data_IF_675135219165
#
_entry.id   IF_675135219165
#
_cell.length_a   1.000
_cell.length_b   1.000
_cell.length_c   1.000
_cell.angle_alpha   90.00
_cell.angle_beta   90.00
_cell.angle_gamma   90.00
#
_symmetry.space_group_name_H-M   'P 1'
#
loop_
_entity.id
_entity.type
_entity.pdbx_description
1 polymer ?
#
# COMPACT_ATOMS: atom_id res chain seq x y z
N UNK A 1 -11.23 222.12 -5.03
CA UNK A 1 -11.14 221.40 -3.75
C UNK A 1 -11.92 220.28 -3.50
N UNK A 2 -13.23 219.68 -3.95
CA UNK A 2 -13.92 219.06 -3.94
C UNK A 2 -13.42 218.15 -5.51
N UNK A 3 -13.02 218.31 -7.09
CA UNK A 3 -12.42 217.50 -7.76
C UNK A 3 -11.42 216.11 -7.60
N UNK A 4 -10.64 216.85 -6.33
CA UNK A 4 -9.33 215.98 -6.63
C UNK A 4 -9.51 215.15 -5.52
N UNK A 5 -10.80 214.63 -4.65
CA UNK A 5 -11.06 213.79 -3.59
C UNK A 5 -11.65 213.02 -4.54
N UNK A 6 -12.51 213.18 -5.49
CA UNK A 6 -13.65 212.14 -5.76
C UNK A 6 -12.89 211.22 -6.93
N UNK A 7 -11.85 211.93 -7.85
CA UNK A 7 -10.74 211.08 -8.79
C UNK A 7 -10.17 210.19 -8.27
N UNK A 8 -9.44 210.37 -6.61
CA UNK A 8 -8.92 209.50 -5.93
C UNK A 8 -9.51 208.38 -5.12
N UNK A 9 -10.94 208.56 -5.02
CA UNK A 9 -12.13 207.61 -4.54
C UNK A 9 -11.81 206.67 -5.51
N UNK A 10 -12.53 207.14 -6.78
CA UNK A 10 -12.68 206.25 -8.10
C UNK A 10 -12.04 205.24 -8.39
N UNK A 11 -10.44 205.57 -8.67
CA UNK A 11 -9.06 204.99 -8.61
C UNK A 11 -8.95 203.73 -7.92
N UNK A 12 -9.13 204.12 -6.57
CA UNK A 12 -9.28 203.41 -5.50
C UNK A 12 -10.40 202.39 -5.51
N UNK A 13 -11.61 202.29 -5.92
CA UNK A 13 -12.56 201.56 -5.98
C UNK A 13 -12.30 200.74 -7.22
N UNK A 14 -12.06 201.13 -8.13
CA UNK A 14 -11.17 200.33 -9.43
C UNK A 14 -10.49 199.59 -9.11
N UNK A 15 -9.33 199.61 -8.13
CA UNK A 15 -8.19 199.08 -8.21
C UNK A 15 -8.61 197.90 -6.91
N UNK A 16 -9.47 198.11 -5.90
CA UNK A 16 -10.18 196.98 -5.01
C UNK A 16 -10.79 196.28 -5.78
N UNK A 17 -11.69 196.63 -6.74
CA UNK A 17 -12.67 195.40 -7.79
C UNK A 17 -11.69 194.97 -8.29
N UNK A 18 -10.58 195.20 -9.25
CA UNK A 18 -9.76 194.83 -9.82
C UNK A 18 -9.03 193.51 -8.84
N UNK A 19 -8.29 193.91 -7.85
CA UNK A 19 -7.62 192.92 -6.52
C UNK A 19 -8.78 192.04 -6.27
N UNK A 20 -9.83 191.97 -6.16
CA UNK A 20 -10.73 191.18 -5.87
C UNK A 20 -11.07 189.81 -6.76
N UNK A 21 -10.99 190.73 -8.10
CA UNK A 21 -11.10 190.08 -9.31
C UNK A 21 -9.86 188.97 -9.23
N UNK A 22 -8.91 189.48 -9.32
CA UNK A 22 -7.82 188.73 -9.58
C UNK A 22 -7.42 187.82 -8.31
N UNK A 23 -8.12 188.05 -6.94
CA UNK A 23 -7.94 186.83 -6.01
C UNK A 23 -9.45 186.11 -6.12
N UNK A 24 -10.70 186.37 -6.68
CA UNK A 24 -11.27 185.02 -7.33
C UNK A 24 -11.05 184.51 -8.28
N UNK A 25 -10.45 185.38 -9.00
CA UNK A 25 -9.83 183.84 -10.03
C UNK A 25 -8.85 183.24 -9.90
N UNK A 26 -7.65 183.53 -8.97
CA UNK A 26 -6.69 182.55 -8.40
C UNK A 26 -7.68 182.11 -7.57
N UNK A 27 -8.91 181.97 -6.80
CA UNK A 27 -9.48 180.78 -5.74
C UNK A 27 -9.91 180.02 -7.13
N UNK A 28 -10.69 180.79 -7.96
CA UNK A 28 -11.50 179.75 -8.65
C UNK A 28 -10.46 178.88 -9.42
N UNK A 29 -9.49 179.15 -9.97
CA UNK A 29 -8.31 178.68 -10.09
C UNK A 29 -7.48 177.41 -9.56
N UNK A 30 -7.38 177.75 -7.95
CA UNK A 30 -6.84 176.38 -6.83
C UNK A 30 -8.24 175.98 -6.66
N UNK A 31 -9.55 176.22 -6.65
CA UNK A 31 -10.69 175.02 -7.08
C UNK A 31 -10.69 174.21 -7.80
N UNK A 32 -10.54 174.56 -9.20
CA UNK A 32 -10.39 174.05 -10.36
C UNK A 32 -9.04 172.77 -10.43
N UNK A 33 -8.06 173.51 -9.96
CA UNK A 33 -6.53 172.55 -9.56
C UNK A 33 -7.33 171.54 -8.32
N UNK A 34 -7.73 171.84 -7.17
CA UNK A 34 -8.01 170.67 -6.81
C UNK A 34 -9.30 169.76 -7.20
N UNK A 35 -10.31 170.45 -7.89
CA UNK A 35 -10.85 169.20 -7.98
C UNK A 35 -11.02 168.46 -9.13
N UNK A 36 -9.67 169.19 -9.99
CA UNK A 36 -8.81 168.18 -10.83
C UNK A 36 -8.29 166.71 -10.78
N UNK A 37 -7.36 167.77 -9.24
CA UNK A 37 -6.92 166.72 -8.39
C UNK A 37 -7.83 165.94 -7.58
N UNK A 38 -8.37 166.12 -7.08
CA UNK A 38 -9.66 164.77 -6.30
C UNK A 38 -10.41 163.91 -7.63
N UNK A 39 -11.07 164.27 -8.85
CA UNK A 39 -10.96 163.69 -10.14
C UNK A 39 -9.49 162.73 -9.76
N UNK A 40 -8.34 163.13 -10.19
CA UNK A 40 -7.55 162.54 -10.69
C UNK A 40 -7.24 161.35 -9.05
N UNK A 41 -7.20 161.82 -8.18
CA UNK A 41 -7.14 160.99 -7.14
C UNK A 41 -8.14 159.62 -6.84
N UNK A 42 -9.14 160.34 -7.47
CA UNK A 42 -10.59 159.48 -7.26
C UNK A 42 -10.65 158.06 -8.84
N UNK A 43 -10.13 158.45 -9.58
CA UNK A 43 -9.66 158.03 -10.62
C UNK A 43 -8.38 156.72 -10.01
N UNK A 44 -7.52 157.31 -9.57
CA UNK A 44 -6.70 156.29 -9.12
C UNK A 44 -6.90 155.06 -7.87
N UNK A 45 -7.86 155.98 -7.08
CA UNK A 45 -8.39 154.90 -6.06
C UNK A 45 -8.99 153.98 -6.51
N UNK A 46 -9.64 154.25 -7.91
CA UNK A 46 -10.83 153.26 -8.53
C UNK A 46 -10.16 152.54 -9.42
N UNK A 47 -8.96 152.50 -9.81
CA UNK A 47 -7.29 152.17 -10.31
C UNK A 47 -7.38 151.20 -9.36
N UNK A 48 -6.66 151.62 -8.19
CA UNK A 48 -6.21 150.11 -7.35
C UNK A 48 -7.21 149.94 -6.64
N UNK A 49 -8.32 150.01 -6.37
CA UNK A 49 -9.61 149.06 -5.80
C UNK A 49 -10.04 147.85 -6.99
N UNK A 50 -9.76 148.24 -8.69
CA UNK A 50 -10.15 147.20 -9.61
C UNK A 50 -8.80 146.35 -9.50
N UNK A 51 -7.64 146.91 -9.14
CA UNK A 51 -6.32 146.31 -9.29
C UNK A 51 -6.38 145.02 -8.05
N UNK A 52 -6.78 145.89 -6.46
CA UNK A 52 -7.09 144.82 -5.81
C UNK A 52 -7.75 143.81 -5.89
N UNK A 53 -9.14 144.13 -6.52
CA UNK A 53 -10.09 143.25 -6.33
C UNK A 53 -9.36 142.38 -7.29
N UNK A 54 -8.77 142.47 -8.76
CA UNK A 54 -8.41 141.54 -9.82
C UNK A 54 -7.28 140.80 -9.00
N UNK A 55 -6.32 141.25 -8.34
CA UNK A 55 -5.28 140.66 -7.21
C UNK A 55 -6.30 139.20 -6.52
N UNK A 56 -7.15 139.56 -5.90
CA UNK A 56 -7.84 138.67 -4.76
C UNK A 56 -8.24 137.97 -5.69
N UNK A 57 -9.02 138.15 -6.78
CA UNK A 57 -9.96 137.28 -7.66
C UNK A 57 -8.79 135.53 -7.87
N UNK A 58 -7.14 136.18 -8.54
CA UNK A 58 -6.26 135.50 -8.84
C UNK A 58 -6.13 134.85 -7.37
N UNK A 59 -5.54 135.11 -6.61
CA UNK A 59 -5.58 134.53 -5.33
C UNK A 59 -6.62 133.74 -4.87
N UNK A 60 -7.28 133.89 -5.05
CA UNK A 60 -8.18 132.62 -4.49
C UNK A 60 -9.02 132.05 -5.33
N UNK A 61 -8.63 132.16 -6.52
CA UNK A 61 -8.09 130.77 -7.86
C UNK A 61 -7.08 129.99 -7.74
N UNK A 62 -5.96 130.60 -7.64
CA UNK A 62 -4.89 130.01 -7.25
C UNK A 62 -5.07 129.34 -6.16
N UNK A 63 -5.15 129.53 -4.59
CA UNK A 63 -5.40 128.91 -3.76
C UNK A 63 -6.72 127.55 -3.79
N UNK A 64 -7.68 128.14 -4.74
CA UNK A 64 -8.72 126.72 -5.05
C UNK A 64 -7.75 125.63 -5.72
N UNK A 65 -7.32 126.60 -7.02
CA UNK A 65 -6.26 125.44 -8.09
C UNK A 65 -5.45 124.44 -6.85
N UNK A 66 -4.62 124.92 -5.89
CA UNK A 66 -3.87 124.49 -4.77
C UNK A 66 -4.50 123.16 -3.93
N UNK A 67 -5.92 123.70 -3.68
CA UNK A 67 -7.07 122.94 -2.64
C UNK A 67 -7.19 121.27 -3.84
N UNK A 68 -7.33 122.09 -5.05
CA UNK A 68 -8.11 120.59 -5.92
C UNK A 68 -6.42 119.58 -6.30
N UNK A 69 -5.91 120.34 -6.28
CA UNK A 69 -4.36 120.06 -6.53
C UNK A 69 -4.00 118.66 -5.48
N UNK A 70 -4.27 119.33 -4.17
CA UNK A 70 -3.52 118.42 -3.00
C UNK A 70 -5.10 117.57 -3.02
N UNK A 71 -5.86 117.65 -3.01
CA UNK A 71 -7.51 116.66 -2.92
C UNK A 71 -6.92 115.70 -4.01
N UNK A 72 -6.71 116.03 -5.50
CA UNK A 72 -6.30 114.80 -6.24
C UNK A 72 -5.22 114.28 -6.16
N UNK A 73 -3.93 114.57 -5.45
CA UNK A 73 -3.05 114.30 -5.05
C UNK A 73 -3.13 113.10 -3.87
N UNK A 74 -4.36 113.46 -2.93
CA UNK A 74 -4.10 112.75 -1.71
C UNK A 74 -5.61 111.58 -2.01
N UNK A 75 -6.39 111.79 -2.83
CA UNK A 75 -7.49 111.03 -3.40
C UNK A 75 -6.65 109.78 -4.38
N UNK A 76 -5.41 110.52 -5.52
CA UNK A 76 -4.57 108.94 -6.14
C UNK A 76 -3.95 108.33 -4.86
N UNK A 77 -3.26 108.91 -4.39
CA UNK A 77 -2.87 108.09 -2.98
C UNK A 77 -3.58 107.55 -2.10
N UNK A 78 -4.61 107.72 -1.82
CA UNK A 78 -6.11 107.09 -0.91
C UNK A 78 -6.33 105.90 -1.57
N UNK A 79 -6.24 106.05 -3.37
CA UNK A 79 -6.67 104.93 -4.16
C UNK A 79 -5.48 103.90 -4.11
N UNK A 80 -4.53 104.39 -4.47
CA UNK A 80 -3.61 103.29 -4.60
C UNK A 80 -3.16 102.80 -3.31
N UNK A 81 -3.19 103.24 -1.91
CA UNK A 81 -3.24 102.09 -0.35
C UNK A 81 -4.58 101.79 -0.35
N UNK A 82 -5.86 102.04 -1.18
CA UNK A 82 -6.79 100.76 -0.88
C UNK A 82 -6.48 99.75 -2.07
N UNK A 83 -6.10 99.76 -3.36
CA UNK A 83 -5.96 99.47 -4.50
C UNK A 83 -4.29 97.78 -3.72
N UNK A 84 -3.67 98.51 -3.14
CA UNK A 84 -2.93 97.68 -2.39
C UNK A 84 -3.23 96.71 -0.84
N UNK A 85 -4.02 97.50 -0.64
CA UNK A 85 -4.61 96.97 0.32
C UNK A 85 -5.79 95.67 0.06
N UNK A 86 -6.17 95.77 -0.83
CA UNK A 86 -7.20 94.93 -1.83
C UNK A 86 -5.73 93.74 -2.01
N UNK A 87 -4.99 93.95 -2.86
CA UNK A 87 -4.00 92.90 -3.78
C UNK A 87 -3.46 91.62 -2.05
N UNK A 88 -2.72 92.69 -1.17
CA UNK A 88 -2.42 92.36 -0.24
C UNK A 88 -3.79 91.41 0.75
N UNK A 89 -4.77 91.71 0.37
CA UNK A 89 -6.13 91.20 1.19
C UNK A 89 -6.07 89.51 0.75
N UNK A 90 -6.20 89.46 -0.67
CA UNK A 90 -6.24 88.79 -2.03
C UNK A 90 -4.94 87.94 -1.86
N UNK A 91 -3.83 88.24 -1.79
CA UNK A 91 -2.49 87.11 -1.20
C UNK A 91 -2.75 86.67 0.04
N UNK A 92 -3.07 87.40 0.81
CA UNK A 92 -3.13 86.67 2.35
C UNK A 92 -4.64 85.55 2.49
N UNK A 93 -5.50 86.02 1.75
CA UNK A 93 -6.16 84.65 1.75
C UNK A 93 -6.32 83.27 0.86
N UNK A 94 -5.21 83.91 -0.93
CA UNK A 94 -4.42 82.94 -1.34
C UNK A 94 -3.06 82.03 -0.21
N UNK A 95 -2.48 82.51 0.56
CA UNK A 95 -1.54 81.89 1.62
C UNK A 95 -2.69 81.25 2.26
N UNK A 96 -3.28 81.68 2.97
CA UNK A 96 -4.04 80.76 4.06
C UNK A 96 -4.99 79.58 3.40
N UNK A 97 -5.07 79.89 1.73
CA UNK A 97 -5.48 78.67 1.23
C UNK A 97 -4.63 77.61 1.01
N UNK A 98 -3.24 78.02 0.84
CA UNK A 98 -2.40 77.17 0.58
C UNK A 98 -1.65 76.43 2.21
N UNK A 99 -1.49 77.39 3.54
CA UNK A 99 -1.28 77.05 4.43
C UNK A 99 -2.53 75.86 4.79
N UNK A 100 -3.58 75.78 4.81
CA UNK A 100 -4.29 74.99 5.31
C UNK A 100 -3.65 73.82 4.18
N UNK A 101 -4.06 73.51 2.71
CA UNK A 101 -3.47 72.81 1.76
C UNK A 101 -2.41 71.79 2.11
N UNK A 102 -1.21 72.79 2.64
CA UNK A 102 -0.30 71.75 2.99
C UNK A 102 -0.23 71.31 4.51
N UNK A 103 -1.35 72.14 5.28
CA UNK A 103 -1.55 71.24 6.71
C UNK A 103 -2.32 70.06 6.77
N UNK A 104 -3.23 69.64 5.66
CA UNK A 104 -3.68 69.00 5.54
C UNK A 104 -2.76 67.83 4.89
N UNK A 105 -2.09 68.16 3.70
CA UNK A 105 -1.05 67.14 2.85
C UNK A 105 0.24 66.46 4.41
N UNK A 106 0.59 66.99 5.43
CA UNK A 106 1.45 66.88 6.19
C UNK A 106 0.66 65.95 7.22
N UNK A 107 -0.63 66.08 7.57
CA UNK A 107 -1.32 65.19 8.32
C UNK A 107 -2.04 63.34 7.71
N UNK A 108 -2.49 63.89 6.28
CA UNK A 108 -2.05 62.91 5.68
C UNK A 108 -1.16 61.19 5.80
N UNK A 109 0.31 62.84 5.23
CA UNK A 109 1.37 61.97 5.53
C UNK A 109 1.86 61.59 6.65
N UNK A 110 1.30 62.11 7.47
CA UNK A 110 1.53 61.36 8.84
C UNK A 110 0.91 60.11 9.14
N UNK A 111 -0.19 60.12 8.80
CA UNK A 111 -0.66 58.94 8.45
C UNK A 111 -0.78 57.67 8.20
N UNK A 112 0.05 57.98 6.90
CA UNK A 112 0.61 57.61 5.94
C UNK A 112 1.76 56.56 6.18
N UNK A 113 2.47 57.41 7.05
CA UNK A 113 4.00 56.91 7.80
C UNK A 113 3.36 55.81 8.61
N UNK A 114 2.48 56.35 9.64
CA UNK A 114 1.94 55.24 10.79
C UNK A 114 1.45 53.92 10.32
N UNK A 115 0.83 53.85 9.03
CA UNK A 115 0.60 53.19 8.24
C UNK A 115 1.66 51.64 7.72
N UNK A 116 2.67 52.70 7.19
CA UNK A 116 3.70 51.71 6.76
C UNK A 116 4.93 51.56 8.17
N UNK A 117 4.47 51.94 9.20
CA UNK A 117 5.14 51.63 10.39
C UNK A 117 4.27 50.18 10.96
N UNK A 118 3.42 49.87 10.85
CA UNK A 118 2.50 49.07 11.53
C UNK A 118 3.00 47.74 10.36
N UNK A 119 2.61 48.19 9.14
CA UNK A 119 2.82 47.26 7.94
C UNK A 119 4.82 46.23 8.37
N UNK A 120 5.50 47.53 8.54
CA UNK A 120 6.83 47.16 8.86
C UNK A 120 7.00 46.31 9.80
N UNK A 121 5.75 46.61 10.85
CA UNK A 121 6.12 46.21 12.47
C UNK A 121 5.00 44.14 12.33
N UNK A 122 4.48 44.08 11.63
CA UNK A 122 3.98 43.09 10.80
C UNK A 122 4.61 42.07 10.28
N UNK A 123 5.38 42.67 9.61
CA UNK A 123 6.40 41.78 8.30
C UNK A 123 7.55 41.29 9.28
N UNK A 124 8.16 42.04 10.29
CA UNK A 124 8.77 41.87 11.19
C UNK A 124 8.27 41.24 12.21
N UNK A 125 7.67 40.43 12.60
CA UNK A 125 6.89 39.67 13.34
C UNK A 125 6.42 38.07 12.70
N UNK A 126 6.60 38.81 11.27
CA UNK A 126 6.18 37.43 10.46
C UNK A 126 7.35 36.72 10.11
N UNK A 127 8.79 37.58 9.75
CA UNK A 127 9.64 37.27 9.50
C UNK A 127 10.49 36.60 11.07
N UNK A 128 10.44 36.66 12.37
CA UNK A 128 10.53 36.26 13.20
C UNK A 128 10.23 34.77 13.27
N UNK A 129 8.66 34.65 13.22
CA UNK A 129 8.29 33.51 13.30
C UNK A 129 8.75 32.22 12.02
N UNK A 130 9.22 33.00 10.36
CA UNK A 130 9.81 32.38 10.17
C UNK A 130 10.73 31.83 9.86
N UNK A 131 11.72 32.28 10.44
CA UNK A 131 13.16 31.96 11.40
C UNK A 131 13.19 30.84 12.32
N UNK A 132 12.06 30.94 13.36
CA UNK A 132 12.29 30.00 14.22
C UNK A 132 11.31 28.91 13.53
N UNK A 133 10.51 28.86 12.57
CA UNK A 133 10.14 27.43 11.87
C UNK A 133 11.28 26.87 11.11
N UNK A 134 12.15 27.87 10.58
CA UNK A 134 13.63 27.29 10.48
C UNK A 134 14.41 26.30 10.61
N UNK A 135 14.77 27.23 12.08
CA UNK A 135 15.41 26.45 12.98
C UNK A 135 14.65 25.35 13.56
N UNK A 136 13.58 25.22 13.42
CA UNK A 136 12.70 23.89 14.26
C UNK A 136 12.78 22.94 12.84
N UNK A 137 12.79 23.25 11.47
CA UNK A 137 13.03 22.14 10.96
C UNK A 137 14.41 21.67 10.56
N UNK A 138 15.34 23.10 10.55
CA UNK A 138 17.19 22.11 10.71
C UNK A 138 16.87 21.05 11.80
N UNK A 139 16.53 21.02 12.87
CA UNK A 139 16.65 20.61 13.85
C UNK A 139 15.96 19.17 13.76
N UNK A 140 14.74 19.11 13.22
CA UNK A 140 13.98 17.73 12.73
C UNK A 140 15.04 17.21 11.45
N UNK A 141 15.69 17.95 10.53
CA UNK A 141 16.45 17.17 10.15
C UNK A 141 17.63 16.77 10.38
N UNK A 142 18.28 17.10 11.34
CA UNK A 142 19.59 17.05 11.88
C UNK A 142 19.69 15.73 12.80
N UNK A 143 18.06 15.47 13.78
CA UNK A 143 17.48 14.07 14.20
C UNK A 143 17.33 12.99 13.11
N UNK A 144 16.97 13.49 11.59
CA UNK A 144 16.12 12.34 11.03
C UNK A 144 17.71 11.59 10.43
N UNK A 145 18.57 12.77 10.52
CA UNK A 145 20.41 12.59 9.87
C UNK A 145 21.26 11.74 10.82
N UNK A 146 21.08 11.76 12.09
CA UNK A 146 21.57 10.77 13.47
C UNK A 146 20.67 9.44 12.88
N UNK A 147 19.24 9.14 13.21
CA UNK A 147 18.63 8.05 12.59
C UNK A 147 19.16 7.26 11.52
N UNK A 148 19.19 7.83 10.21
CA UNK A 148 19.64 7.61 8.97
C UNK A 148 21.27 7.08 9.53
N UNK A 149 21.97 7.93 9.96
CA UNK A 149 23.54 7.14 10.10
C UNK A 149 23.31 6.04 11.12
N UNK A 150 22.47 5.88 12.04
CA UNK A 150 22.72 4.76 13.01
C UNK A 150 22.13 3.62 11.89
N UNK A 151 20.72 3.65 11.34
CA UNK A 151 20.24 2.85 10.43
C UNK A 151 21.22 2.30 9.50
N UNK A 152 22.18 3.18 8.78
CA UNK A 152 23.41 2.72 8.07
C UNK A 152 24.24 1.71 8.49
N UNK A 153 24.82 2.04 10.17
CA UNK A 153 25.91 1.63 10.69
C UNK A 153 24.63 0.26 10.84
N UNK A 154 23.75 -0.26 11.33
CA UNK A 154 23.44 -1.37 11.49
C UNK A 154 22.83 -2.09 10.52
N UNK A 155 22.71 -1.41 9.31
CA UNK A 155 22.44 -2.52 7.64
C UNK A 155 24.07 -2.86 7.49
N UNK A 156 25.09 -2.02 7.65
CA UNK A 156 26.54 -2.41 7.41
C UNK A 156 26.93 -3.68 8.38
N UNK A 157 26.46 -3.49 9.83
CA UNK A 157 26.89 -4.92 10.34
C UNK A 157 25.91 -5.73 10.01
N UNK A 158 24.87 -6.13 9.26
CA UNK A 158 23.87 -7.12 8.73
C UNK A 158 24.47 -7.49 7.77
N UNK A 159 24.90 -6.37 7.00
CA UNK A 159 25.87 -7.52 5.86
C UNK A 159 27.01 -7.87 5.79
N UNK A 160 27.49 -7.86 6.87
CA UNK A 160 28.58 -8.34 7.33
C UNK A 160 28.19 -9.44 8.18
N UNK A 161 27.30 -9.71 8.70
CA UNK A 161 26.57 -11.16 9.39
C UNK A 161 26.14 -11.70 8.00
N UNK A 162 25.28 -11.42 7.60
CA UNK A 162 25.15 -11.90 6.14
C UNK A 162 26.48 -12.56 5.37
N UNK A 163 27.36 -12.00 4.91
CA UNK A 163 28.51 -12.46 4.13
C UNK A 163 29.18 -13.47 5.28
N UNK A 164 29.21 -13.79 6.28
CA UNK A 164 29.79 -14.42 7.32
C UNK A 164 29.10 -16.25 6.68
N UNK A 165 27.77 -15.84 7.30
CA UNK A 165 26.10 -17.06 6.94
C UNK A 165 26.60 -17.10 5.47
N UNK A 166 26.88 -16.38 4.30
CA UNK A 166 26.91 -17.19 3.00
C UNK A 166 28.38 -18.04 3.49
N UNK A 167 29.50 -17.76 4.20
CA UNK A 167 30.87 -18.77 3.92
C UNK A 167 30.36 -20.05 4.76
N UNK A 168 29.35 -19.81 5.98
CA UNK A 168 29.30 -21.05 6.12
C UNK A 168 28.07 -21.82 5.82
N UNK A 169 27.26 -21.18 5.09
CA UNK A 169 26.26 -22.08 4.09
C UNK A 169 27.36 -22.49 2.95
N UNK A 170 28.55 -22.04 2.49
CA UNK A 170 29.54 -22.87 1.78
C UNK A 170 30.32 -23.60 2.21
N UNK A 171 30.48 -23.74 3.85
CA UNK A 171 31.00 -24.79 4.22
C UNK A 171 30.35 -26.68 4.21
N UNK A 172 29.42 -25.75 4.80
CA UNK A 172 27.90 -26.76 5.16
C UNK A 172 27.36 -27.21 3.61
N UNK A 173 27.27 -27.17 3.07
CA UNK A 173 27.09 -27.46 1.71
C UNK A 173 28.88 -28.37 1.01
N UNK A 174 29.41 -27.82 1.43
CA UNK A 174 30.68 -28.84 0.66
C UNK A 174 30.36 -30.15 2.00
N UNK A 175 30.01 -29.90 3.10
CA UNK A 175 30.09 -30.59 4.17
C UNK A 175 28.90 -31.81 3.82
N UNK A 176 28.04 -31.18 2.88
CA UNK A 176 26.81 -32.07 3.13
C UNK A 176 27.27 -32.92 1.35
N UNK A 177 27.65 -32.39 0.93
CA UNK A 177 27.99 -33.29 -0.62
C UNK A 177 28.99 -33.94 -0.02
N UNK A 178 30.64 -33.88 0.81
CA UNK A 178 31.01 -34.87 1.12
C UNK A 178 30.84 -36.06 1.82
N UNK A 179 29.79 -35.96 2.64
CA UNK A 179 28.73 -36.91 3.52
C UNK A 179 27.71 -37.57 2.69
N UNK A 180 26.98 -36.95 1.90
CA UNK A 180 25.95 -37.77 0.42
C UNK A 180 27.50 -39.11 0.04
N UNK A 181 28.59 -38.52 -0.56
CA UNK A 181 29.64 -39.21 -1.30
C UNK A 181 29.78 -40.23 -0.55
N UNK A 182 29.76 -40.40 0.66
CA UNK A 182 30.54 -41.15 1.66
C UNK A 182 28.70 -42.81 2.07
N UNK A 183 27.77 -41.95 1.91
CA UNK A 183 26.42 -42.51 2.08
C UNK A 183 26.46 -43.34 1.22
N UNK A 184 26.53 -42.92 -0.12
CA UNK A 184 26.18 -43.38 -1.86
C UNK A 184 26.62 -44.86 -1.36
N UNK A 185 27.91 -45.28 -1.31
CA UNK A 185 28.84 -46.22 -1.64
C UNK A 185 27.89 -47.29 -0.72
N UNK A 186 27.46 -47.11 0.88
CA UNK A 186 27.38 -47.68 1.89
C UNK A 186 25.44 -48.22 1.40
N UNK A 187 24.61 -46.85 0.50
CA UNK A 187 23.99 -47.34 0.01
C UNK A 187 23.68 -48.87 -1.03
N UNK A 188 24.22 -48.48 -1.84
CA UNK A 188 24.86 -49.55 -2.50
C UNK A 188 25.25 -50.86 -1.83
N UNK A 189 26.02 -51.39 -1.28
CA UNK A 189 25.83 -52.14 -0.29
C UNK A 189 24.61 -53.03 -0.01
N UNK A 190 24.00 -52.08 0.91
CA UNK A 190 22.74 -52.03 1.29
C UNK A 190 21.65 -53.06 0.26
N UNK A 191 21.30 -52.08 -1.34
CA UNK A 191 20.88 -52.84 -1.77
C UNK A 191 21.37 -54.06 -2.58
N UNK A 192 22.36 -53.91 -2.56
CA UNK A 192 23.36 -55.84 -2.96
C UNK A 192 23.07 -56.84 -1.99
N UNK A 193 23.35 -56.34 -0.43
CA UNK A 193 23.30 -57.48 0.40
C UNK A 193 21.80 -57.59 0.52
N UNK A 194 20.06 -56.55 0.23
CA UNK A 194 19.38 -56.93 0.21
C UNK A 194 18.85 -57.59 -0.88
N UNK A 195 19.36 -57.90 -2.04
CA UNK A 195 19.35 -58.42 -3.10
C UNK A 195 19.46 -60.03 -3.00
N UNK A 196 20.97 -60.01 -2.48
CA UNK A 196 21.22 -61.23 -1.66
C UNK A 196 20.05 -62.28 -0.91
N UNK A 197 19.83 -61.61 -0.23
CA UNK A 197 18.74 -62.05 0.93
C UNK A 197 17.40 -62.54 0.15
N UNK A 198 17.27 -61.75 -0.77
CA UNK A 198 15.77 -62.10 -1.20
C UNK A 198 16.24 -63.53 -2.52
N UNK A 199 17.39 -63.78 -2.42
CA UNK A 199 17.72 -64.75 -3.13
C UNK A 199 17.91 -65.59 -2.28
N UNK A 200 18.55 -65.59 -1.33
CA UNK A 200 18.69 -66.46 -0.71
C UNK A 200 17.21 -66.75 0.40
N UNK A 201 16.53 -65.90 0.15
CA UNK A 201 15.01 -66.37 0.63
C UNK A 201 14.06 -67.56 -0.34
N UNK A 202 14.48 -66.90 -1.76
CA UNK A 202 14.16 -67.71 -3.06
C UNK A 202 14.54 -69.50 -3.08
N UNK A 203 15.67 -69.15 -2.24
CA UNK A 203 16.54 -71.01 -2.50
C UNK A 203 15.57 -71.20 -0.96
N UNK A 204 15.90 -70.90 0.14
CA UNK A 204 15.64 -71.55 1.03
C UNK A 204 13.80 -71.87 1.00
N UNK A 205 12.73 -71.27 -0.05
CA UNK A 205 11.65 -71.60 -0.25
C UNK A 205 11.37 -72.89 -1.20
N UNK A 206 12.46 -72.76 -2.33
CA UNK A 206 12.86 -74.33 -2.65
C UNK A 206 13.07 -75.04 -1.87
N UNK A 207 14.23 -75.16 -0.98
CA UNK A 207 14.40 -76.51 -0.20
C UNK A 207 13.24 -76.83 0.76
N UNK A 208 12.36 -75.86 1.32
CA UNK A 208 10.98 -76.19 1.71
C UNK A 208 10.40 -76.99 0.93
N UNK A 209 10.01 -76.57 -0.37
CA UNK A 209 9.29 -77.66 -1.07
C UNK A 209 9.56 -78.42 -1.29
N UNK A 210 11.13 -78.69 -1.61
CA UNK A 210 12.07 -80.11 -1.77
C UNK A 210 11.43 -81.33 -0.81
N UNK A 211 11.99 -80.86 0.53
CA UNK A 211 11.80 -81.47 1.35
C UNK A 211 10.51 -81.73 1.78
N UNK A 212 9.24 -81.13 1.72
CA UNK A 212 7.87 -81.45 1.86
C UNK A 212 7.29 -82.08 0.96
N UNK A 213 8.31 -82.73 -0.30
CA UNK A 213 8.13 -83.56 -1.58
C UNK A 213 8.77 -84.50 -1.12
N UNK A 214 10.28 -84.69 -0.36
CA UNK A 214 10.62 -85.78 -0.05
C UNK A 214 9.90 -86.50 1.08
N UNK A 215 9.46 -85.91 2.01
CA UNK A 215 8.80 -86.23 3.49
C UNK A 215 7.35 -86.79 2.61
N UNK A 216 6.57 -86.91 1.82
CA UNK A 216 5.34 -87.42 1.20
C UNK A 216 5.84 -88.42 0.35
N UNK A 217 7.12 -88.51 -0.47
CA UNK A 217 7.68 -89.81 -0.92
C UNK A 217 8.26 -90.78 0.18
N UNK A 218 8.71 -89.92 1.28
CA UNK A 218 9.36 -91.42 2.30
C UNK A 218 8.01 -91.87 2.61
N UNK A 219 6.83 -91.09 2.91
CA UNK A 219 5.58 -91.48 3.86
C UNK A 219 4.94 -92.22 2.47
N UNK A 220 5.06 -91.94 1.46
CA UNK A 220 4.31 -93.10 0.60
C UNK A 220 5.30 -94.30 0.13
N UNK A 221 6.59 -94.25 0.51
CA UNK A 221 7.09 -95.82 0.53
C UNK A 221 7.49 -96.37 2.09
N UNK A 222 6.75 -95.79 2.89
CA UNK A 222 6.73 -96.57 4.21
C UNK A 222 5.14 -97.21 4.07
N UNK A 223 3.87 -96.48 3.48
CA UNK A 223 3.12 -96.98 3.41
C UNK A 223 2.82 -98.45 2.52
N UNK A 224 3.83 -98.68 1.19
CA UNK A 224 3.80 -99.74 0.83
C UNK A 224 4.88 -100.37 1.06
N UNK A 225 5.74 -100.14 1.93
CA UNK A 225 6.50 -101.29 2.93
C UNK A 225 5.66 -101.67 4.08
N UNK A 226 4.90 -100.60 4.85
CA UNK A 226 3.91 -101.69 5.62
C UNK A 226 2.95 -102.68 4.74
N UNK A 227 2.14 -102.18 3.59
CA UNK A 227 1.80 -103.02 2.80
C UNK A 227 1.73 -104.87 2.40
N UNK A 228 3.54 -104.15 1.75
CA UNK A 228 4.12 -105.14 1.38
C UNK A 228 4.43 -106.50 2.94
N UNK A 229 4.42 -105.82 3.90
CA UNK A 229 4.57 -106.29 4.62
C UNK A 229 3.61 -106.88 5.85
N UNK A 230 2.16 -106.39 5.67
CA UNK A 230 1.04 -107.42 6.00
C UNK A 230 0.86 -108.22 4.82
N UNK A 231 1.25 -108.00 3.19
CA UNK A 231 0.64 -109.20 2.33
C UNK A 231 1.71 -110.30 2.52
N UNK A 232 2.76 -110.15 3.41
CA UNK A 232 3.96 -111.11 3.37
C UNK A 232 3.84 -111.92 4.46
N UNK A 233 3.56 -111.42 5.79
CA UNK A 233 2.27 -112.00 6.90
C UNK A 233 1.11 -112.42 6.52
N UNK A 234 0.44 -112.37 5.69
CA UNK A 234 -0.39 -112.92 5.05
C UNK A 234 -0.36 -114.26 4.28
N UNK A 235 0.60 -114.40 3.64
CA UNK A 235 1.28 -115.39 2.31
C UNK A 235 1.62 -116.44 3.98
N UNK A 236 2.72 -115.70 4.60
CA UNK A 236 2.95 -116.09 5.76
C UNK A 236 2.28 -117.51 6.70
N UNK A 237 1.66 -116.86 6.74
CA UNK A 237 0.24 -117.17 7.85
C UNK A 237 -0.51 -117.90 6.83
N UNK A 238 -1.18 -118.04 5.80
CA UNK A 238 -1.93 -119.14 5.08
C UNK A 238 -1.04 -120.48 4.87
N UNK A 239 0.69 -120.20 4.56
CA UNK A 239 1.29 -121.23 4.02
C UNK A 239 1.39 -122.00 5.17
N UNK A 240 1.82 -121.37 6.72
CA UNK A 240 1.51 -122.32 7.69
C UNK A 240 0.07 -122.38 8.00
N UNK A 241 -0.86 -122.43 7.69
CA UNK A 241 -2.15 -123.02 7.90
C UNK A 241 -2.18 -123.94 6.74
N UNK A 242 -1.98 -124.48 5.27
CA UNK A 242 -1.77 -124.71 4.07
C UNK A 242 -0.90 -126.18 4.77
N UNK A 243 0.51 -125.65 5.14
CA UNK A 243 1.16 -126.90 6.17
C UNK A 243 0.80 -127.37 7.12
N UNK A 244 0.34 -126.75 8.12
CA UNK A 244 -0.57 -127.42 8.94
C UNK A 244 -1.90 -128.50 9.03
N UNK A 245 -2.54 -128.04 7.60
CA UNK A 245 -3.44 -129.11 7.10
C UNK A 245 -2.85 -130.50 6.32
N UNK A 246 -1.57 -130.21 5.81
CA UNK A 246 -1.00 -131.21 4.96
C UNK A 246 -0.59 -132.38 5.97
N UNK A 247 0.32 -131.76 7.28
CA UNK A 247 0.57 -132.59 8.53
C UNK A 247 -0.76 -133.04 9.26
N UNK A 248 -1.43 -132.41 9.45
CA UNK A 248 -2.60 -133.13 10.00
C UNK A 248 -3.32 -134.58 9.40
N UNK A 249 -3.23 -134.17 7.89
CA UNK A 249 -3.64 -135.59 6.56
C UNK A 249 -2.62 -136.34 6.76
N UNK A 250 -1.36 -135.67 6.79
CA UNK A 250 -0.62 -137.20 6.94
C UNK A 250 -0.73 -137.52 8.12
N UNK A 251 -0.69 -137.48 9.31
CA UNK A 251 -0.43 -138.02 10.78
C UNK A 251 -2.22 -139.19 10.79
N UNK A 252 -3.43 -138.43 10.17
CA UNK A 252 -4.51 -138.87 9.92
C UNK A 252 -4.13 -140.13 9.13
N UNK A 253 -3.63 -139.98 7.85
CA UNK A 253 -3.42 -141.08 6.87
C UNK A 253 -2.04 -142.19 7.32
N UNK A 254 -1.12 -141.71 8.40
CA UNK A 254 -0.54 -142.68 9.02
C UNK A 254 -1.12 -143.89 9.81
N UNK A 255 -2.01 -143.16 10.72
CA UNK A 255 -3.13 -144.17 11.46
C UNK A 255 -3.78 -144.52 11.00
N UNK A 256 -4.32 -144.35 9.66
CA UNK A 256 -5.46 -144.94 8.52
C UNK A 256 -4.34 -145.97 8.20
N UNK A 257 -3.07 -146.46 8.01
CA UNK A 257 -2.11 -147.10 7.52
C UNK A 257 -1.86 -148.18 8.51
N UNK A 258 -1.97 -148.09 9.30
CA UNK A 258 -1.51 -149.03 11.01
C UNK A 258 -2.76 -150.34 10.66
N UNK A 259 -4.23 -149.88 10.34
CA UNK A 259 -4.50 -150.81 10.12
C UNK A 259 -4.94 -151.85 8.96
N UNK A 260 -4.00 -151.55 8.29
CA UNK A 260 -4.02 -152.17 7.15
C UNK A 260 -3.40 -154.12 6.93
N UNK A 261 -3.84 -155.03 8.15
CA UNK A 261 -3.53 -155.91 8.21
C UNK A 261 -4.88 -156.19 8.62
N UNK A 262 -6.00 -155.58 9.12
CA UNK A 262 -7.36 -155.90 8.94
C UNK A 262 -8.67 -155.09 8.50
N UNK A 263 -8.64 -155.70 7.37
CA UNK A 263 -9.94 -155.32 6.55
C UNK A 263 -10.94 -154.81 6.70
N UNK A 264 -12.08 -154.95 8.12
CA UNK A 264 -12.95 -154.26 8.68
C UNK A 264 -11.97 -153.18 9.40
N UNK A 265 -11.41 -152.94 9.82
CA UNK A 265 -10.83 -151.61 10.50
C UNK A 265 -10.36 -151.05 9.68
N UNK A 266 -9.85 -151.25 8.59
CA UNK A 266 -9.48 -150.09 7.81
C UNK A 266 -10.18 -149.49 6.82
N UNK A 267 -11.72 -150.70 6.17
CA UNK A 267 -12.46 -149.69 5.56
C UNK A 267 -13.50 -148.88 6.51
N UNK A 268 -13.46 -149.02 7.83
CA UNK A 268 -13.70 -148.06 8.71
C UNK A 268 -13.06 -146.87 8.96
N UNK A 269 -11.86 -146.75 9.29
CA UNK A 269 -10.73 -145.54 9.52
C UNK A 269 -10.68 -145.19 8.00
N UNK A 270 -10.32 -145.67 6.79
CA UNK A 270 -10.69 -144.84 5.43
C UNK A 270 -12.14 -143.95 5.19
N UNK A 271 -13.07 -144.77 5.64
CA UNK A 271 -14.56 -143.71 5.81
C UNK A 271 -14.19 -142.51 6.88
N UNK A 272 -14.16 -142.61 7.79
CA UNK A 272 -13.37 -141.45 8.40
C UNK A 272 -12.79 -140.34 8.10
N UNK A 273 -11.83 -140.87 7.37
CA UNK A 273 -10.45 -140.09 6.20
C UNK A 273 -11.47 -139.34 5.79
N UNK A 274 -12.25 -139.85 4.63
CA UNK A 274 -12.77 -139.33 3.41
C UNK A 274 -13.79 -138.23 3.75
N UNK A 275 -14.48 -138.55 5.18
CA UNK A 275 -15.42 -137.53 5.62
C UNK A 275 -15.03 -136.40 6.56
N UNK A 276 -13.60 -136.40 7.02
CA UNK A 276 -13.05 -135.62 7.55
C UNK A 276 -12.39 -134.53 6.47
N UNK A 277 -11.62 -135.01 5.33
CA UNK A 277 -10.89 -134.09 4.50
C UNK A 277 -11.66 -133.70 3.06
N UNK A 278 -12.98 -134.81 2.74
CA UNK A 278 -13.68 -134.35 1.54
C UNK A 278 -14.27 -133.41 1.58
N UNK A 279 -15.38 -133.55 2.51
CA UNK A 279 -16.86 -133.35 2.68
C UNK A 279 -17.05 -131.91 2.91
N UNK A 280 -15.96 -130.94 3.28
CA UNK A 280 -16.65 -129.42 3.87
C UNK A 280 -16.37 -128.37 2.69
N UNK A 281 -17.15 -128.20 1.80
CA UNK A 281 -17.29 -127.31 0.97
C UNK A 281 -17.48 -125.08 1.60
N UNK A 282 -16.93 -124.21 2.25
CA UNK A 282 -17.28 -123.54 2.72
C UNK A 282 -18.07 -122.24 1.65
N UNK A 283 -19.24 -121.81 2.17
CA UNK A 283 -20.33 -120.74 1.57
C UNK A 283 -19.91 -119.22 1.03
N UNK A 284 -20.09 -118.69 0.53
CA UNK A 284 -19.87 -117.14 -0.32
C UNK A 284 -20.55 -116.35 0.31
N UNK A 285 -21.01 -115.58 1.64
CA UNK A 285 -21.63 -114.62 1.36
C UNK A 285 -21.69 -113.30 2.30
N UNK A 286 -20.46 -113.38 3.14
CA UNK A 286 -20.26 -112.36 4.20
C UNK A 286 -19.79 -110.73 3.60
N UNK A 287 -19.67 -110.84 2.33
CA UNK A 287 -18.80 -109.60 1.58
C UNK A 287 -19.65 -108.38 1.42
N UNK A 288 -21.22 -108.61 0.95
CA UNK A 288 -21.62 -107.24 0.33
C UNK A 288 -22.10 -105.92 1.43
N UNK A 289 -22.29 -107.25 2.73
CA UNK A 289 -22.69 -105.47 3.53
C UNK A 289 -21.61 -104.53 4.12
N UNK A 290 -20.41 -104.87 4.24
CA UNK A 290 -19.50 -104.11 4.17
C UNK A 290 -19.18 -102.76 3.38
N UNK A 291 -19.47 -103.24 2.46
CA UNK A 291 -19.43 -102.24 1.27
C UNK A 291 -20.16 -101.00 1.28
N UNK A 292 -21.68 -101.75 1.97
CA UNK A 292 -22.55 -100.18 1.70
C UNK A 292 -22.26 -99.39 2.75
N UNK A 293 -22.05 -99.93 3.85
CA UNK A 293 -21.87 -99.46 5.45
C UNK A 293 -21.00 -98.17 4.73
N UNK A 294 -19.46 -98.57 4.57
CA UNK A 294 -18.19 -97.60 3.85
C UNK A 294 -18.86 -96.72 3.17
N UNK A 295 -19.56 -96.86 2.03
CA UNK A 295 -20.16 -95.79 1.13
C UNK A 295 -21.23 -94.89 1.28
N UNK A 296 -21.45 -94.92 2.70
CA UNK A 296 -22.85 -94.02 3.36
C UNK A 296 -22.01 -93.36 4.31
N UNK A 297 -20.84 -93.82 4.53
CA UNK A 297 -19.97 -92.67 5.47
C UNK A 297 -19.22 -91.75 4.79
N UNK A 298 -18.48 -92.51 3.46
CA UNK A 298 -18.13 -91.11 2.55
C UNK A 298 -19.02 -90.15 2.26
N UNK A 299 -19.86 -89.93 2.10
CA UNK A 299 -20.95 -89.41 1.88
C UNK A 299 -21.72 -88.45 2.54
N UNK A 300 -21.86 -88.75 4.12
CA UNK A 300 -22.33 -87.97 4.76
C UNK A 300 -20.49 -87.03 5.15
N UNK A 301 -19.25 -87.32 5.09
CA UNK A 301 -18.54 -86.29 5.12
C UNK A 301 -18.07 -85.17 4.03
N UNK A 302 -19.10 -86.09 2.58
CA UNK A 302 -18.66 -85.00 1.64
C UNK A 302 -19.38 -83.55 1.98
N UNK A 303 -21.11 -84.30 2.32
CA UNK A 303 -21.72 -83.30 2.56
C UNK A 303 -21.62 -82.43 3.77
N UNK A 304 -20.90 -82.39 4.53
CA UNK A 304 -20.62 -81.66 5.61
C UNK A 304 -19.54 -80.83 5.26
N UNK A 305 -18.72 -81.35 3.97
CA UNK A 305 -17.59 -80.33 3.84
C UNK A 305 -18.20 -79.34 3.23
N UNK A 306 -18.82 -79.33 1.91
CA UNK A 306 -20.11 -78.91 1.08
C UNK A 306 -20.44 -77.61 1.80
N UNK A 307 -21.35 -78.16 2.77
CA UNK A 307 -22.08 -77.42 3.68
C UNK A 307 -20.76 -75.90 4.54
N UNK A 308 -19.99 -76.55 4.83
CA UNK A 308 -18.85 -75.34 5.78
C UNK A 308 -18.37 -74.50 4.49
N UNK A 309 -18.02 -75.03 3.25
CA UNK A 309 -17.38 -74.15 2.23
C UNK A 309 -18.52 -73.31 1.96
N UNK A 310 -20.34 -73.48 1.94
CA UNK A 310 -20.99 -72.69 1.51
C UNK A 310 -21.07 -71.65 2.66
N UNK A 311 -21.44 -71.87 3.83
CA UNK A 311 -20.93 -71.02 5.10
C UNK A 311 -19.71 -70.17 5.14
N UNK A 312 -18.53 -70.57 4.82
CA UNK A 312 -17.31 -69.71 4.52
C UNK A 312 -17.47 -68.41 3.33
N UNK A 313 -17.94 -69.24 2.30
CA UNK A 313 -17.83 -68.17 1.25
C UNK A 313 -19.33 -67.17 1.16
N UNK A 314 -20.19 -67.41 1.96
CA UNK A 314 -21.32 -66.56 2.34
C UNK A 314 -20.76 -65.38 3.45
N UNK A 315 -20.09 -65.92 4.59
CA UNK A 315 -19.29 -65.14 5.25
C UNK A 315 -18.20 -63.89 5.01
N UNK A 316 -17.56 -64.30 3.33
CA UNK A 316 -16.75 -63.71 2.87
C UNK A 316 -16.98 -62.97 2.34
N UNK A 317 -18.23 -63.45 1.51
CA UNK A 317 -18.95 -62.17 0.77
C UNK A 317 -19.95 -60.65 1.59
N UNK A 318 -20.39 -61.20 2.87
CA UNK A 318 -20.85 -60.29 3.80
C UNK A 318 -19.61 -59.21 3.87
N UNK A 319 -18.72 -59.60 4.82
CA UNK A 319 -17.30 -58.94 4.85
C UNK A 319 -17.28 -58.10 3.81
N UNK A 320 -16.57 -58.86 2.52
CA UNK A 320 -16.35 -57.88 1.46
C UNK A 320 -17.50 -56.70 1.26
N UNK A 321 -18.42 -56.78 1.35
CA UNK A 321 -20.24 -55.87 1.01
C UNK A 321 -19.57 -55.27 2.34
N UNK A 322 -19.26 -55.27 3.18
CA UNK A 322 -19.13 -54.27 4.78
C UNK A 322 -17.96 -53.61 4.47
N UNK A 323 -17.10 -53.99 4.18
CA UNK A 323 -15.89 -53.18 3.77
C UNK A 323 -15.74 -52.03 2.31
N UNK A 324 -16.33 -52.79 1.46
CA UNK A 324 -16.43 -51.54 0.27
C UNK A 324 -17.60 -50.81 0.86
N UNK A 325 -18.78 -51.02 1.38
CA UNK A 325 -19.33 -49.85 2.04
C UNK A 325 -18.49 -49.08 2.86
N UNK A 326 -17.56 -49.25 3.86
CA UNK A 326 -16.87 -48.70 4.21
C UNK A 326 -15.75 -47.71 3.58
N UNK A 327 -15.58 -48.02 2.61
CA UNK A 327 -13.77 -47.46 1.80
C UNK A 327 -15.24 -46.51 0.75
N UNK A 328 -16.34 -47.09 0.39
CA UNK A 328 -16.92 -45.88 -0.31
C UNK A 328 -17.38 -44.69 0.95
N UNK A 329 -17.94 -45.00 1.97
CA UNK A 329 -17.75 -43.74 2.92
C UNK A 329 -16.54 -43.11 3.20
N UNK A 330 -15.51 -43.56 3.49
CA UNK A 330 -14.14 -42.72 3.48
C UNK A 330 -14.00 -41.84 2.49
N UNK A 331 -13.86 -42.58 0.99
CA UNK A 331 -13.76 -41.77 -0.02
C UNK A 331 -15.09 -40.86 -0.22
N UNK A 332 -16.24 -40.77 0.23
CA UNK A 332 -17.26 -39.85 -0.18
C UNK A 332 -16.73 -38.91 0.86
N UNK A 333 -15.87 -38.82 2.56
CA UNK A 333 -15.18 -38.02 3.09
C UNK A 333 -14.57 -37.37 2.72
N UNK A 334 -13.61 -37.67 2.44
CA UNK A 334 -12.34 -37.19 1.60
C UNK A 334 -12.95 -36.64 -0.04
N UNK A 335 -13.56 -36.85 -0.55
CA UNK A 335 -14.00 -36.38 -1.49
C UNK A 335 -14.86 -34.88 -1.13
N UNK A 336 -15.29 -34.70 0.18
CA UNK A 336 -15.84 -33.67 0.71
C UNK A 336 -14.84 -32.37 0.99
N UNK A 337 -13.84 -32.95 2.07
CA UNK A 337 -12.61 -32.74 2.49
C UNK A 337 -12.03 -31.72 1.40
N UNK A 338 -11.84 -32.59 0.16
CA UNK A 338 -10.68 -31.54 -1.26
C UNK A 338 -11.89 -31.00 -1.18
N UNK A 339 -13.09 -30.78 -1.64
CA UNK A 339 -14.09 -29.75 -1.88
C UNK A 339 -13.95 -28.64 -1.21
N UNK A 340 -14.35 -29.15 0.29
CA UNK A 340 -13.91 -27.78 1.51
C UNK A 340 -12.36 -26.86 1.36
N UNK A 341 -11.90 -27.95 1.00
CA UNK A 341 -9.99 -27.47 0.53
C UNK A 341 -9.90 -26.48 -0.59
N UNK A 342 -10.88 -26.99 -1.19
CA UNK A 342 -10.63 -26.19 -2.82
C UNK A 342 -11.37 -25.45 -2.80
N UNK A 343 -12.50 -24.99 -2.00
CA UNK A 343 -13.05 -23.99 -1.80
C UNK A 343 -12.71 -22.84 -0.60
N UNK A 344 -11.67 -23.42 -0.18
CA UNK A 344 -10.76 -22.40 0.57
C UNK A 344 -9.62 -21.81 -0.05
N UNK A 345 -8.79 -23.01 -1.02
CA UNK A 345 -7.71 -22.09 -2.01
C UNK A 345 -8.59 -21.22 -2.82
N UNK A 346 -9.75 -20.95 -2.79
CA UNK A 346 -10.91 -20.14 -3.79
C UNK A 346 -10.91 -18.93 -3.37
N UNK A 347 -11.35 -19.43 -2.29
CA UNK A 347 -11.50 -17.74 -0.79
C UNK A 347 -9.97 -17.51 -0.49
N UNK A 348 -8.77 -18.03 -0.45
CA UNK A 348 -7.71 -17.18 -0.23
C UNK A 348 -7.56 -16.64 -1.31
N UNK A 349 -7.27 -17.64 -2.50
CA UNK A 349 -7.30 -16.24 -4.27
C UNK A 349 -8.28 -15.51 -4.50
N UNK A 350 -9.56 -15.28 -4.31
CA UNK A 350 -9.96 -14.24 -4.21
C UNK A 350 -10.07 -12.83 -3.06
N UNK A 351 -9.33 -13.42 -2.11
CA UNK A 351 -9.03 -12.58 -1.19
C UNK A 351 -7.83 -11.62 -1.26
N UNK A 352 -6.82 -12.72 -2.12
CA UNK A 352 -5.20 -11.95 -2.22
C UNK A 352 -5.80 -10.92 -3.83
N UNK A 353 -6.59 -10.92 -3.92
CA UNK A 353 -7.04 -10.05 -5.42
C UNK A 353 -7.68 -9.13 -5.10
N UNK A 354 -7.92 -8.53 -3.84
CA UNK A 354 -8.93 -7.19 -3.29
C UNK A 354 -7.97 -6.34 -2.49
N UNK A 355 -6.48 -6.53 -1.94
CA UNK A 355 -6.05 -5.95 -1.10
C UNK A 355 -4.79 -6.22 -1.51
N UNK A 356 -3.85 -5.80 -2.67
CA UNK A 356 -2.63 -5.85 -3.03
C UNK A 356 -2.63 -5.24 -4.46
N UNK A 357 -3.40 -3.86 -4.63
CA UNK A 357 -3.00 -3.08 -5.82
C UNK A 357 -2.43 -1.76 -4.75
N UNK A 358 -1.10 -2.10 -4.66
CA UNK A 358 0.26 -1.33 -4.79
C UNK A 358 0.95 -2.04 -3.68
N UNK A 359 2.47 -1.99 -4.33
CA UNK A 359 3.69 -2.42 -3.55
C UNK A 359 4.05 -4.17 -3.74
N UNK A 360 4.04 -4.13 -4.98
CA UNK A 360 4.70 -5.57 -4.98
C UNK A 360 5.43 -5.29 -6.80
N UNK A 361 6.05 -4.13 -7.58
CA UNK A 361 6.96 -3.95 -8.19
C UNK A 361 8.67 -3.95 -8.11
N UNK A 362 9.29 -5.19 -7.01
CA UNK A 362 10.49 -5.05 -6.79
C UNK A 362 10.86 -6.30 -6.06
N UNK A 363 11.45 -7.38 -6.67
CA UNK A 363 12.16 -8.38 -6.21
C UNK A 363 11.38 -9.65 -6.20
N UNK A 364 12.03 -11.03 -6.85
CA UNK A 364 11.79 -12.54 -6.85
C UNK A 364 10.79 -12.70 -8.07
N UNK A 365 10.80 -13.58 -8.81
CA UNK A 365 11.58 -14.81 -8.60
C UNK A 365 12.22 -15.72 -9.80
N UNK A 366 13.78 -16.14 -10.19
CA UNK A 366 14.17 -16.88 -10.74
C UNK A 366 14.48 -17.87 -10.55
N UNK A 367 13.59 -18.40 -10.10
CA UNK A 367 13.79 -20.01 -9.37
C UNK A 367 12.63 -21.28 -9.06
N UNK A 368 11.47 -20.76 -10.08
CA UNK A 368 10.57 -21.40 -10.84
C UNK A 368 10.46 -22.04 -12.42
N UNK A 369 11.26 -21.48 -12.99
CA UNK A 369 11.39 -22.02 -14.66
C UNK A 369 12.80 -23.12 -14.35
N UNK A 370 13.33 -23.57 -13.49
CA UNK A 370 14.39 -24.71 -13.70
C UNK A 370 13.38 -25.90 -13.28
N UNK A 371 12.63 -26.59 -11.61
CA UNK A 371 11.62 -27.26 -11.81
C UNK A 371 10.67 -27.82 -12.70
N UNK A 372 9.78 -26.73 -13.56
CA UNK A 372 9.22 -27.08 -14.58
C UNK A 372 9.67 -27.17 -15.97
N UNK A 373 10.98 -27.05 -16.03
CA UNK A 373 11.71 -27.41 -17.56
C UNK A 373 12.52 -28.66 -17.30
N UNK A 374 12.17 -28.97 -16.19
CA UNK A 374 13.06 -30.38 -15.70
C UNK A 374 11.98 -31.09 -15.29
N UNK A 375 10.47 -30.98 -15.37
CA UNK A 375 9.18 -31.81 -15.30
C UNK A 375 8.86 -31.86 -16.41
N UNK A 376 8.91 -31.08 -17.71
CA UNK A 376 8.61 -31.16 -19.21
C UNK A 376 9.58 -32.01 -19.50
N UNK A 377 10.74 -32.30 -19.27
CA UNK A 377 11.64 -33.15 -19.87
C UNK A 377 11.17 -34.46 -19.44
N UNK A 378 11.23 -34.52 -18.22
CA UNK A 378 11.03 -35.95 -17.35
C UNK A 378 9.36 -36.70 -18.27
N UNK A 379 8.51 -35.63 -18.75
CA UNK A 379 7.32 -36.28 -18.94
C UNK A 379 7.36 -36.76 -20.64
N UNK A 380 8.22 -36.02 -21.23
CA UNK A 380 8.52 -36.02 -22.89
C UNK A 380 9.45 -37.66 -22.74
N UNK A 381 10.47 -37.71 -21.57
CA UNK A 381 10.77 -38.98 -21.71
C UNK A 381 9.43 -40.34 -21.72
N UNK A 382 9.29 -40.13 -20.53
CA UNK A 382 7.83 -41.18 -20.36
C UNK A 382 7.11 -41.10 -21.20
N UNK A 383 6.72 -40.46 -22.29
CA UNK A 383 6.16 -40.13 -23.93
C UNK A 383 6.50 -41.33 -24.75
N UNK A 384 7.92 -40.91 -24.48
CA UNK A 384 8.49 -41.37 -25.61
C UNK A 384 8.66 -43.17 -25.39
N UNK A 385 9.02 -43.66 -24.13
CA UNK A 385 8.95 -44.86 -23.52
C UNK A 385 7.87 -45.46 -23.61
N UNK A 386 6.86 -44.70 -23.73
CA UNK A 386 5.32 -45.34 -23.89
C UNK A 386 5.61 -45.73 -25.41
N UNK A 387 5.71 -44.67 -25.98
CA UNK A 387 5.91 -44.87 -27.43
C UNK A 387 6.78 -46.25 -28.04
N UNK A 388 7.71 -46.47 -27.59
CA UNK A 388 8.60 -47.82 -27.69
C UNK A 388 7.90 -48.92 -27.76
N UNK A 389 7.19 -48.91 -25.91
CA UNK A 389 6.49 -50.14 -25.50
C UNK A 389 5.42 -50.51 -26.26
N UNK A 390 4.40 -49.23 -26.92
CA UNK A 390 3.72 -49.51 -27.96
C UNK A 390 3.83 -49.90 -29.63
N UNK A 391 5.32 -49.89 -29.45
CA UNK A 391 5.21 -50.45 -31.11
C UNK A 391 6.40 -51.89 -30.96
N UNK A 392 6.47 -52.29 -29.58
CA UNK A 392 6.96 -54.00 -29.68
C UNK A 392 5.61 -54.40 -29.73
#
# INVERSE_FOLDING_TARGET
>A
LHERWDEQNSLLVESHERVIQELTEEYEAKLQEEQMNLEMLGQEKEEQEREFEEIKRQLEEDADREIEELKERYESKLNGEREVGLRLKGENGIMKKRYNALQKDIDDQKEEIKQLFEQKKELYQTIASLEKDINGLKKEISERDETIGEKEKRIYDLKKKNQELEKFKFVLDYKIKELKKQIEPRELEIAEMKEQIKEMDHELERYHKNNANLDLTIADYKMKTNGLQAEALKQRTAYGQSVSVIKRFQHDLHETAQYIQDPKMLKDKVKELYAKHVMENTKSGDIEEDIQWEYNRQREYLEKTVDNLKRKLAKDMDLHRTDNMRVMQENVALIKEINELRREIKNLKSGACKDGKDAFKRGLSKSGDFEFAARDKEIEMQRDLIQRLRNE
#
